data_IF_654025536836
#
_entry.id   IF_654025536836
#
_cell.length_a   1.000
_cell.length_b   1.000
_cell.length_c   1.000
_cell.angle_alpha   90.00
_cell.angle_beta   90.00
_cell.angle_gamma   90.00
#
_symmetry.space_group_name_H-M   'P 1'
#
loop_
_entity.id
_entity.type
_entity.pdbx_description
1 polymer ?
#
# COMPACT_ATOMS: atom_id res chain seq x y z
N UNK A 1 -1.94 -12.37 -23.87
CA UNK A 1 -1.08 -12.18 -22.14
C UNK A 1 -0.10 -10.68 -22.19
N UNK A 2 -0.74 -9.70 -20.89
CA UNK A 2 0.52 -9.03 -21.19
C UNK A 2 1.64 -8.96 -20.75
N UNK A 3 2.30 -8.38 -21.14
CA UNK A 3 3.87 -8.65 -20.79
C UNK A 3 4.55 -8.12 -19.04
N UNK A 4 3.54 -8.11 -18.43
CA UNK A 4 3.97 -7.72 -17.13
C UNK A 4 3.13 -9.31 -16.35
N UNK A 5 2.14 -10.28 -16.88
CA UNK A 5 1.65 -11.52 -16.39
C UNK A 5 2.74 -12.03 -15.97
N UNK A 6 2.44 -13.15 -14.66
CA UNK A 6 3.58 -13.99 -13.91
C UNK A 6 5.24 -13.25 -14.33
N UNK A 7 5.13 -11.60 -13.96
CA UNK A 7 6.49 -11.34 -14.33
C UNK A 7 7.62 -11.71 -13.30
N UNK A 8 6.99 -12.08 -12.33
CA UNK A 8 7.73 -12.68 -10.62
C UNK A 8 6.96 -14.28 -11.10
N UNK A 9 8.03 -15.05 -11.56
CA UNK A 9 7.33 -16.47 -11.97
C UNK A 9 8.03 -17.48 -10.91
N UNK A 10 8.12 -19.13 -11.18
CA UNK A 10 8.89 -19.53 -10.57
C UNK A 10 10.44 -19.45 -10.87
N UNK A 11 10.81 -18.93 -12.40
CA UNK A 11 11.98 -19.50 -12.62
C UNK A 11 13.07 -17.31 -12.10
N UNK A 12 11.95 -16.29 -11.60
CA UNK A 12 12.03 -15.38 -11.37
C UNK A 12 12.99 -15.90 -9.42
N UNK A 13 11.88 -16.72 -9.30
CA UNK A 13 12.33 -17.45 -7.57
C UNK A 13 13.28 -18.04 -7.52
N UNK A 14 13.60 -18.48 -8.32
CA UNK A 14 14.33 -19.78 -8.04
C UNK A 14 15.89 -19.00 -8.76
N UNK A 15 16.21 -17.60 -9.52
CA UNK A 15 17.07 -16.99 -9.39
C UNK A 15 17.80 -15.98 -8.05
N UNK A 16 16.59 -15.94 -7.24
CA UNK A 16 16.75 -14.88 -5.63
C UNK A 16 18.32 -15.90 -5.11
N UNK A 17 19.23 -15.40 -5.05
CA UNK A 17 20.91 -15.84 -4.01
C UNK A 17 20.21 -15.52 -2.33
N UNK A 18 20.06 -14.12 -1.98
CA UNK A 18 19.72 -13.73 -0.85
C UNK A 18 18.06 -13.59 -0.53
N UNK A 19 17.61 -14.14 0.58
CA UNK A 19 16.36 -14.35 1.06
C UNK A 19 15.43 -12.85 1.17
N UNK A 20 15.53 -12.23 0.37
CA UNK A 20 14.72 -10.64 -0.13
C UNK A 20 13.23 -10.96 0.56
N UNK A 21 12.73 -9.58 1.17
CA UNK A 21 11.35 -9.58 1.27
C UNK A 21 10.76 -8.97 -0.40
N UNK A 22 8.91 -10.18 -0.09
CA UNK A 22 8.73 -8.74 -1.84
C UNK A 22 7.92 -8.04 -1.44
N UNK A 23 7.32 -6.85 -2.23
CA UNK A 23 6.25 -6.21 -2.05
C UNK A 23 5.40 -5.66 -2.77
N UNK A 24 4.19 -6.53 -3.32
CA UNK A 24 3.27 -6.26 -4.51
C UNK A 24 1.84 -5.18 -4.23
N UNK A 25 2.37 -3.83 -4.72
CA UNK A 25 1.63 -3.21 -4.61
C UNK A 25 0.87 -2.44 -6.09
N UNK A 26 1.23 -3.60 -7.05
CA UNK A 26 1.53 -3.03 -8.34
C UNK A 26 -0.15 -3.70 -9.00
N UNK A 27 -0.44 -4.81 -8.99
CA UNK A 27 -1.13 -5.93 -9.41
C UNK A 27 -1.15 -7.43 -9.25
N UNK A 28 -2.21 -8.05 -8.62
CA UNK A 28 -1.82 -9.32 -8.42
C UNK A 28 -1.22 -10.25 -9.69
N UNK A 29 -1.85 -10.29 -10.45
CA UNK A 29 -1.39 -10.89 -12.21
C UNK A 29 -0.24 -10.75 -12.09
N UNK A 30 0.55 -9.61 -11.68
CA UNK A 30 2.17 -9.66 -11.74
C UNK A 30 3.16 -10.80 -11.31
N UNK A 31 2.56 -10.96 -10.09
CA UNK A 31 3.22 -11.94 -9.04
C UNK A 31 2.29 -13.59 -9.52
N UNK A 32 2.91 -14.72 -9.94
CA UNK A 32 2.38 -15.96 -9.51
C UNK A 32 2.69 -15.84 -8.33
N UNK A 33 1.10 -16.56 -7.63
CA UNK A 33 0.52 -16.65 -6.18
C UNK A 33 1.04 -18.43 -5.86
N UNK A 34 1.20 -19.30 -6.55
CA UNK A 34 1.84 -20.38 -6.76
C UNK A 34 3.18 -20.36 -6.51
N UNK A 35 4.25 -19.67 -7.76
CA UNK A 35 5.50 -20.16 -7.35
C UNK A 35 5.68 -18.94 -6.12
N UNK A 36 5.25 -17.60 -5.57
CA UNK A 36 5.43 -17.19 -4.50
C UNK A 36 4.96 -18.08 -3.10
N UNK A 37 4.07 -18.90 -3.20
CA UNK A 37 4.07 -19.41 -2.02
C UNK A 37 5.18 -20.69 -1.77
N UNK A 38 5.57 -21.30 -3.37
CA UNK A 38 6.28 -22.04 -2.79
C UNK A 38 7.99 -21.28 -2.56
N UNK A 39 8.21 -20.42 -2.72
CA UNK A 39 9.54 -19.68 -2.53
C UNK A 39 9.67 -19.05 -1.47
N UNK A 40 8.01 -18.60 0.00
CA UNK A 40 8.19 -18.54 1.06
C UNK A 40 8.82 -19.96 1.67
N UNK A 41 7.53 -21.22 1.07
CA UNK A 41 7.62 -22.49 2.24
C UNK A 41 9.31 -23.30 2.02
N UNK A 42 9.96 -22.25 0.89
CA UNK A 42 11.48 -22.87 0.40
C UNK A 42 12.12 -21.99 1.16
N UNK A 43 11.52 -20.70 1.95
CA UNK A 43 12.48 -20.12 2.48
C UNK A 43 13.85 -19.18 0.93
N UNK A 44 13.62 -19.31 -0.23
CA UNK A 44 13.95 -18.32 -0.92
C UNK A 44 13.48 -16.81 -1.20
N UNK A 45 11.96 -16.83 -0.06
CA UNK A 45 11.62 -15.51 0.61
C UNK A 45 12.00 -15.47 1.93
N UNK A 46 12.18 -14.39 2.17
CA UNK A 46 12.38 -13.82 3.85
C UNK A 46 10.48 -13.36 4.47
N UNK A 47 9.64 -13.11 3.43
CA UNK A 47 8.57 -12.88 3.57
C UNK A 47 7.80 -12.13 2.16
N UNK A 48 6.62 -11.76 2.77
CA UNK A 48 5.77 -10.74 1.65
C UNK A 48 4.72 -10.09 1.96
N UNK A 49 5.09 -8.81 1.51
CA UNK A 49 4.01 -7.73 1.69
C UNK A 49 3.46 -7.79 0.54
N UNK A 50 1.60 -7.67 0.55
CA UNK A 50 0.58 -7.71 -0.30
C UNK A 50 -0.55 -7.33 -0.61
N UNK A 51 -0.26 -5.96 -1.54
CA UNK A 51 -1.82 -5.21 -1.07
C UNK A 51 -2.38 -5.57 -2.05
N UNK A 52 -2.05 -6.36 -3.69
CA UNK A 52 -2.75 -6.53 -4.86
C UNK A 52 -2.60 -8.10 -4.96
N UNK A 53 -3.81 -8.92 -5.30
CA UNK A 53 -3.98 -9.81 -4.96
C UNK A 53 -4.51 -10.53 -6.07
N UNK A 54 -3.92 -11.90 -6.59
CA UNK A 54 -4.76 -12.90 -7.71
C UNK A 54 -6.45 -12.81 -7.31
N UNK A 55 -7.01 -13.19 -8.41
CA UNK A 55 -8.71 -13.24 -8.15
C UNK A 55 -9.27 -12.65 -7.41
N UNK A 56 -8.57 -11.03 -7.09
CA UNK A 56 -9.31 -10.72 -6.31
C UNK A 56 -11.28 -10.55 -6.67
N UNK A 57 -12.36 -10.44 -5.69
CA UNK A 57 -11.71 -10.30 -4.19
C UNK A 57 -11.82 -11.95 -3.99
N UNK A 58 -11.41 -13.13 -4.21
CA UNK A 58 -11.35 -14.29 -3.80
C UNK A 58 -10.04 -14.82 -3.74
N UNK A 59 -9.52 -14.02 -2.88
CA UNK A 59 -7.83 -14.36 -2.88
C UNK A 59 -7.61 -15.72 -1.89
N UNK A 60 -6.44 -16.09 -2.57
CA UNK A 60 -5.39 -17.37 -2.07
C UNK A 60 -5.03 -17.00 -0.37
N UNK A 61 -6.09 -18.41 0.07
CA UNK A 61 -5.97 -17.95 1.76
C UNK A 61 -4.99 -18.38 2.51
N UNK A 62 -4.49 -18.98 1.75
CA UNK A 62 -3.03 -19.86 2.79
C UNK A 62 -1.91 -18.76 1.93
N UNK A 63 -1.87 -18.21 0.68
CA UNK A 63 -0.93 -17.15 0.13
C UNK A 63 -1.39 -15.55 1.64
N UNK A 64 -2.51 -16.04 1.91
CA UNK A 64 -3.10 -14.49 3.02
C UNK A 64 -2.74 -14.95 4.13
N UNK A 65 -2.22 -16.05 4.87
CA UNK A 65 -1.56 -16.69 6.24
C UNK A 65 0.07 -16.14 6.35
N UNK A 66 -0.02 -16.62 5.30
CA UNK A 66 1.83 -16.91 4.79
C UNK A 66 2.21 -15.01 5.03
N UNK A 67 1.88 -14.27 4.21
CA UNK A 67 1.95 -13.03 4.42
C UNK A 67 2.52 -12.08 5.42
N UNK A 68 3.44 -11.13 5.78
CA UNK A 68 3.67 -10.64 6.67
C UNK A 68 2.70 -9.27 7.11
N UNK A 69 2.13 -8.56 6.08
CA UNK A 69 1.26 -8.17 5.87
C UNK A 69 0.46 -7.97 4.21
N UNK A 70 -0.83 -7.97 4.72
CA UNK A 70 -1.41 -8.08 4.24
C UNK A 70 -2.94 -7.03 3.87
N UNK A 71 -2.66 -6.57 3.06
CA UNK A 71 -4.17 -5.35 2.34
C UNK A 71 -4.93 -5.51 1.69
N UNK A 72 -6.34 -4.97 1.74
CA UNK A 72 -6.99 -5.20 0.94
C UNK A 72 -6.80 -4.55 -0.56
N UNK A 73 -6.36 -4.51 -1.24
CA UNK A 73 -5.56 -3.40 -2.67
C UNK A 73 -6.17 -1.99 -2.27
N UNK A 74 -5.63 -1.21 -1.18
CA UNK A 74 -5.58 0.00 -0.43
C UNK A 74 -4.40 0.89 -0.53
N UNK A 75 -3.11 0.29 -0.68
CA UNK A 75 -2.08 1.10 -0.96
C UNK A 75 -2.10 2.63 -1.65
N UNK A 76 -2.74 2.85 -2.58
CA UNK A 76 -3.18 4.17 -3.02
C UNK A 76 -4.59 4.82 -2.75
N UNK A 77 -5.06 4.55 -1.74
CA UNK A 77 -6.46 5.31 -1.09
C UNK A 77 -6.19 6.20 -0.31
N UNK A 78 -5.24 6.94 -0.21
CA UNK A 78 -4.62 8.18 0.96
C UNK A 78 -5.86 9.45 0.02
N UNK A 79 -6.17 10.15 0.79
CA UNK A 79 -7.26 11.27 0.53
C UNK A 79 -6.30 11.85 -0.42
N UNK A 80 -4.97 12.23 -0.31
CA UNK A 80 -3.69 13.57 -1.19
C UNK A 80 -3.60 12.27 -2.24
N UNK A 81 -3.59 11.02 -2.50
CA UNK A 81 -3.35 10.39 -3.67
C UNK A 81 -4.45 10.39 -4.29
N UNK A 82 -5.74 10.11 -4.05
CA UNK A 82 -7.27 9.99 -4.59
C UNK A 82 -7.14 11.41 -5.14
N UNK A 83 -6.99 12.61 -5.07
CA UNK A 83 -7.03 14.03 -5.00
C UNK A 83 -5.90 13.88 -6.02
N UNK A 84 -4.72 13.94 -5.50
CA UNK A 84 -3.75 13.99 -7.24
C UNK A 84 -3.99 13.42 -8.10
N UNK A 85 -4.35 11.84 -8.02
CA UNK A 85 -4.63 11.23 -9.31
C UNK A 85 -6.08 11.85 -9.83
N UNK A 86 -6.65 12.32 -9.34
CA UNK A 86 -8.05 13.07 -10.43
C UNK A 86 -7.64 14.57 -10.49
N UNK A 87 -6.71 15.06 -10.07
CA UNK A 87 -6.37 16.82 -10.60
C UNK A 87 -5.59 16.29 -11.25
N UNK A 88 -4.36 15.10 -11.50
CA UNK A 88 -3.44 15.03 -12.92
C UNK A 88 -4.42 14.24 -14.07
N UNK A 89 -5.48 13.95 -13.54
CA UNK A 89 -6.61 13.11 -14.89
C UNK A 89 -7.26 14.66 -15.58
N UNK A 90 -7.51 15.70 -15.15
CA UNK A 90 -8.14 16.74 -15.31
C UNK A 90 -7.22 17.76 -15.85
N UNK A 91 -6.12 18.00 -15.33
CA UNK A 91 -5.05 18.79 -15.65
C UNK A 91 -4.40 18.19 -17.24
N UNK A 92 -4.22 16.88 -17.43
CA UNK A 92 -3.84 15.92 -19.07
C UNK A 92 -5.32 16.33 -19.31
N UNK A 93 -5.91 16.36 -19.41
CA UNK A 93 -7.35 16.63 -20.42
C UNK A 93 -7.36 18.17 -20.60
N UNK A 94 -7.28 19.12 -20.16
CA UNK A 94 -7.36 20.61 -20.24
C UNK A 94 -6.03 20.71 -20.73
N UNK A 95 -5.03 20.39 -20.53
CA UNK A 95 -3.90 20.36 -22.01
C UNK A 95 -3.93 20.00 -23.52
N UNK A 96 -4.69 18.49 -23.20
CA UNK A 96 -4.83 17.85 -24.49
C UNK A 96 -5.90 18.26 -25.48
N UNK A 97 -6.95 19.04 -24.81
CA UNK A 97 -7.87 19.27 -25.62
C UNK A 97 -7.84 21.02 -25.23
N UNK A 98 -6.96 21.56 -24.92
CA UNK A 98 -6.79 23.11 -25.08
C UNK A 98 -7.85 23.73 -24.14
N UNK A 99 -8.91 23.38 -23.72
CA UNK A 99 -9.59 23.60 -23.11
C UNK A 99 -9.88 25.25 -22.20
N UNK A 100 -8.99 25.51 -21.42
CA UNK A 100 -8.11 27.09 -21.43
C UNK A 100 -9.04 26.98 -20.02
N UNK A 101 -8.91 25.31 -19.42
CA UNK A 101 -9.66 25.22 -17.59
C UNK A 101 -8.67 25.77 -16.60
N UNK A 102 -9.03 27.39 -15.87
CA UNK A 102 -8.16 27.17 -14.73
C UNK A 102 -7.67 25.91 -14.29
N UNK A 103 -6.15 25.89 -13.56
CA UNK A 103 -6.30 24.89 -12.62
C UNK A 103 -6.73 24.55 -11.58
N UNK A 104 -7.52 23.33 -11.79
CA UNK A 104 -8.86 23.07 -10.31
C UNK A 104 -7.83 23.53 -8.83
N UNK A 105 -8.42 24.66 -8.42
CA UNK A 105 -8.13 25.09 -6.93
C UNK A 105 -7.71 23.90 -5.75
N UNK A 106 -6.64 24.42 -5.32
CA UNK A 106 -6.44 23.12 -3.75
C UNK A 106 -8.26 23.03 -3.06
N UNK A 107 -8.68 21.78 -3.13
CA UNK A 107 -9.29 21.27 -2.20
C UNK A 107 -8.54 20.94 -0.76
N UNK A 108 -8.96 21.68 0.71
CA UNK A 108 -8.71 21.73 1.20
C UNK A 108 -9.22 19.92 1.78
N UNK A 109 -8.15 19.28 1.66
CA UNK A 109 -8.53 17.65 2.51
C UNK A 109 -8.53 17.84 4.26
N UNK A 110 -9.73 17.10 4.71
CA UNK A 110 -9.70 17.22 5.86
C UNK A 110 -8.45 16.65 6.65
N UNK A 111 -8.51 17.21 8.03
CA UNK A 111 -7.11 16.83 8.65
C UNK A 111 -7.37 15.24 9.49
N UNK A 112 -5.98 14.78 10.00
CA UNK A 112 -5.65 13.67 10.41
C UNK A 112 -6.10 13.80 11.79
N UNK A 113 -6.63 12.94 12.32
CA UNK A 113 -7.59 12.80 13.83
C UNK A 113 -6.09 13.21 14.64
N UNK A 114 -5.00 13.34 14.51
CA UNK A 114 -4.08 13.40 15.01
C UNK A 114 -2.75 13.77 14.62
N UNK A 115 -2.87 15.39 13.71
CA UNK A 115 -2.27 15.82 12.97
C UNK A 115 -0.74 15.94 13.64
N UNK A 116 -0.42 16.05 14.95
CA UNK A 116 1.04 16.29 15.97
C UNK A 116 1.15 14.94 15.77
N UNK A 117 2.69 14.93 15.69
CA UNK A 117 3.21 13.20 16.00
C UNK A 117 4.47 14.11 16.92
N UNK A 118 4.40 13.41 18.24
CA UNK A 118 5.15 13.89 19.22
C UNK A 118 6.53 12.98 19.63
N UNK A 119 7.57 13.35 18.95
CA UNK A 119 8.74 12.88 18.90
C UNK A 119 9.88 12.92 19.98
N UNK A 120 9.58 14.14 20.86
CA UNK A 120 10.46 14.43 21.98
C UNK A 120 10.44 13.46 23.39
N UNK A 121 9.88 12.28 23.30
CA UNK A 121 10.50 10.80 24.06
C UNK A 121 10.88 10.02 23.45
N UNK A 122 10.93 9.81 22.13
CA UNK A 122 11.26 8.51 21.17
C UNK A 122 13.03 8.67 20.93
N UNK A 123 13.87 7.87 21.14
CA UNK A 123 15.22 7.61 20.69
C UNK A 123 14.92 7.88 19.30
N UNK A 124 16.16 8.58 19.09
CA UNK A 124 16.38 8.94 17.69
C UNK A 124 16.57 8.11 16.29
N UNK A 125 16.86 6.89 16.91
CA UNK A 125 17.14 5.42 15.72
C UNK A 125 15.59 5.00 15.43
N UNK A 126 14.71 5.69 16.30
CA UNK A 126 13.34 4.99 16.43
C UNK A 126 12.59 6.13 15.64
N UNK A 127 12.73 7.42 15.84
CA UNK A 127 11.64 8.37 15.34
C UNK A 127 11.45 8.24 13.96
N UNK A 128 12.10 7.80 13.10
CA UNK A 128 11.16 7.57 11.31
C UNK A 128 10.41 6.33 11.92
N UNK A 129 10.67 5.43 12.18
CA UNK A 129 9.65 4.11 12.22
C UNK A 129 8.54 4.22 13.08
N UNK A 130 8.43 5.24 14.14
CA UNK A 130 7.52 5.63 15.21
C UNK A 130 6.60 6.52 14.22
N UNK A 131 7.12 6.93 13.61
CA UNK A 131 6.60 8.48 12.74
C UNK A 131 5.71 7.98 11.90
N UNK A 132 6.30 6.94 10.92
CA UNK A 132 5.36 6.26 10.13
C UNK A 132 4.20 5.36 10.55
N UNK A 133 4.38 4.76 11.41
CA UNK A 133 3.78 3.93 12.28
C UNK A 133 2.48 4.60 13.03
N UNK A 134 3.10 5.52 13.17
CA UNK A 134 1.53 6.98 13.76
C UNK A 134 0.81 7.42 12.54
N UNK A 135 1.68 7.56 11.43
CA UNK A 135 0.62 8.36 10.37
C UNK A 135 0.04 6.95 9.58
N UNK A 136 -0.07 5.54 9.66
CA UNK A 136 -0.11 4.39 8.94
C UNK A 136 -0.49 3.30 9.37
N UNK A 137 -0.58 2.40 10.19
CA UNK A 137 -0.06 0.93 10.52
C UNK A 137 -0.96 0.21 9.81
N UNK A 138 -0.24 -0.89 8.78
CA UNK A 138 -1.03 -1.70 7.88
C UNK A 138 -1.42 -3.13 8.83
N UNK A 139 -1.07 -3.19 10.36
CA UNK A 139 -1.29 -4.33 10.67
C UNK A 139 -2.85 -4.43 10.91
N UNK A 140 -3.15 -3.60 10.99
CA UNK A 140 -4.60 -3.51 11.68
C UNK A 140 -5.43 -4.09 10.28
N UNK A 141 -5.43 -3.84 8.94
CA UNK A 141 -6.03 -4.03 8.07
C UNK A 141 -5.53 -5.97 7.87
N UNK A 142 -4.10 -5.93 8.06
CA UNK A 142 -3.70 -7.37 8.21
C UNK A 142 -4.64 -8.41 8.56
N UNK A 143 -4.87 -7.66 9.56
CA UNK A 143 -5.61 -8.71 10.96
C UNK A 143 -7.02 -8.83 10.71
N UNK A 144 -7.11 -7.81 10.53
CA UNK A 144 -9.14 -7.31 9.62
C UNK A 144 -9.11 -8.48 8.37
N UNK A 145 -8.43 -9.11 7.68
CA UNK A 145 -8.17 -9.04 6.06
C UNK A 145 -8.29 -10.72 6.58
N UNK A 146 -6.93 -11.35 7.23
CA UNK A 146 -6.84 -12.60 8.05
C UNK A 146 -8.36 -12.88 8.25
N UNK A 147 -9.33 -12.16 9.36
CA UNK A 147 -10.04 -12.65 9.94
C UNK A 147 -10.92 -12.83 8.99
N UNK A 148 -11.22 -12.05 8.51
CA UNK A 148 -12.90 -12.19 7.70
C UNK A 148 -12.24 -11.85 5.82
N UNK A 149 -11.34 -13.21 5.77
CA UNK A 149 -10.74 -12.76 3.91
C UNK A 149 -12.04 -12.76 3.03
N UNK A 150 -13.54 -13.08 3.28
CA UNK A 150 -14.72 -12.82 2.36
C UNK A 150 -15.10 -11.55 2.49
N UNK A 151 -14.73 -10.55 3.44
CA UNK A 151 -14.98 -9.29 3.60
C UNK A 151 -14.16 -8.49 2.98
N UNK A 152 -13.14 -8.97 1.72
CA UNK A 152 -11.96 -7.86 0.95
C UNK A 152 -12.40 -6.89 0.23
N UNK A 153 -13.25 -7.22 -0.36
CA UNK A 153 -14.34 -5.95 -1.09
C UNK A 153 -14.89 -5.21 -0.24
N UNK A 154 -15.78 -5.64 0.89
CA UNK A 154 -15.96 -4.76 1.98
C UNK A 154 -14.91 -3.57 2.46
N UNK A 155 -14.00 -4.14 3.23
CA UNK A 155 -12.79 -3.30 3.75
C UNK A 155 -12.34 -2.31 2.49
N UNK A 156 -11.96 -2.95 1.33
CA UNK A 156 -11.62 -1.80 0.13
C UNK A 156 -12.43 -0.81 -0.01
N UNK A 157 -13.96 -1.09 -0.01
CA UNK A 157 -14.94 -0.20 -0.40
C UNK A 157 -15.51 0.72 0.79
N UNK A 158 -15.04 0.71 1.94
CA UNK A 158 -15.39 1.23 3.21
C UNK A 158 -13.66 1.20 3.55
N UNK A 159 -13.07 1.86 3.19
CA UNK A 159 -11.42 2.00 3.91
C UNK A 159 -11.43 3.48 4.37
N UNK A 160 -11.28 3.78 5.31
CA UNK A 160 -11.26 4.98 6.51
C UNK A 160 -10.53 5.83 5.50
N UNK A 161 -10.83 7.36 5.91
CA UNK A 161 -10.08 8.40 5.10
C UNK A 161 -8.37 8.53 5.82
N UNK A 162 -7.35 8.25 4.67
CA UNK A 162 -6.45 8.09 5.12
C UNK A 162 -5.48 9.35 4.58
N UNK A 163 -4.38 10.09 5.45
CA UNK A 163 -3.94 11.31 4.57
C UNK A 163 -2.42 10.91 4.71
N UNK A 164 -1.59 11.45 3.96
CA UNK A 164 -0.21 11.23 3.44
C UNK A 164 0.63 11.86 4.36
N UNK A 165 1.72 11.46 4.55
CA UNK A 165 2.87 12.23 5.38
C UNK A 165 3.08 13.73 5.51
N UNK A 166 2.76 14.89 4.76
CA UNK A 166 2.68 15.77 4.37
C UNK A 166 1.08 16.48 5.24
N UNK A 167 0.54 15.43 5.76
CA UNK A 167 -0.64 16.57 6.68
C UNK A 167 -0.55 16.27 7.75
N UNK A 168 0.96 15.77 8.36
CA UNK A 168 1.69 15.82 10.21
C UNK A 168 2.30 16.67 10.38
N UNK A 169 2.17 16.80 10.85
CA UNK A 169 3.75 17.68 12.01
C UNK A 169 4.29 17.10 12.95
N UNK A 170 5.56 16.84 12.89
CA UNK A 170 6.54 16.27 14.16
C UNK A 170 6.75 17.09 15.01
N UNK A 171 6.82 16.91 16.14
CA UNK A 171 7.02 18.06 17.15
C UNK A 171 8.72 17.25 18.03
N UNK A 172 9.71 17.71 17.52
CA UNK A 172 10.91 17.27 18.19
C UNK A 172 11.31 18.22 19.83
N UNK A 173 12.68 17.78 20.36
CA UNK A 173 12.86 18.12 21.54
C UNK A 173 13.18 19.76 20.89
N UNK A 174 13.82 20.20 20.11
CA UNK A 174 14.04 21.52 20.06
C UNK A 174 12.96 22.55 19.19
N UNK A 175 11.87 21.93 19.15
CA UNK A 175 10.54 22.92 17.90
C UNK A 175 9.70 23.31 18.84
#
# INVERSE_FOLDING_TARGET
RHKTYHLADEYFFDTLDKKPFIINSCRGSVVDNPAMKKALKTGKLAGAVIDCWENEPDIDRELLEMADIATPHIAGYSADGKWTATKMSLDNLNEFFELGIHPIQFIQLPQPNNPVIDLREIEPAHQLAYSVWQTYNPMMETVNLKKNPDKFYWFRSHYPLRREYGAYKLKNADS
#
